data_IF_638699154380
#
_entry.id   IF_638699154380
#
_cell.length_a   1.000
_cell.length_b   1.000
_cell.length_c   1.000
_cell.angle_alpha   90.00
_cell.angle_beta   90.00
_cell.angle_gamma   90.00
#
_symmetry.space_group_name_H-M   'P 1'
#
loop_
_entity.id
_entity.type
_entity.pdbx_description
1 polymer ?
#
# COMPACT_ATOMS: atom_id res chain seq x y z
N UNK A 1 -45.89 64.69 -41.94
CA UNK A 1 -45.76 63.69 -41.51
C UNK A 1 -44.39 62.82 -42.41
N UNK A 2 -43.70 62.17 -41.48
CA UNK A 2 -42.08 62.38 -41.58
C UNK A 2 -41.36 61.52 -42.53
N UNK A 3 -40.26 62.07 -43.09
CA UNK A 3 -39.55 60.99 -43.96
C UNK A 3 -38.93 60.70 -43.21
N UNK A 4 -38.49 59.03 -43.51
CA UNK A 4 -37.96 58.40 -43.19
C UNK A 4 -36.43 58.34 -43.91
N UNK A 5 -35.06 58.03 -43.83
CA UNK A 5 -33.49 58.13 -44.45
C UNK A 5 -33.67 57.00 -44.02
N UNK A 6 -32.78 56.43 -44.96
CA UNK A 6 -32.10 55.24 -45.43
C UNK A 6 -30.70 55.37 -44.81
N UNK A 7 -30.20 54.34 -44.36
CA UNK A 7 -28.69 54.21 -43.60
C UNK A 7 -28.30 52.70 -43.57
N UNK A 8 -27.59 52.34 -44.96
CA UNK A 8 -27.37 51.11 -44.81
C UNK A 8 -26.12 50.76 -44.37
N UNK A 9 -25.70 50.29 -43.21
CA UNK A 9 -24.27 49.91 -42.29
C UNK A 9 -23.83 48.75 -43.12
N UNK A 10 -22.57 48.96 -44.02
CA UNK A 10 -22.16 47.86 -44.60
C UNK A 10 -21.23 47.46 -43.62
N UNK A 11 -21.45 46.09 -43.16
CA UNK A 11 -20.14 45.13 -42.56
C UNK A 11 -19.52 44.94 -43.51
N UNK A 12 -18.09 45.55 -43.35
CA UNK A 12 -16.94 45.03 -44.35
C UNK A 12 -17.02 43.83 -42.98
N UNK A 13 -17.25 42.53 -43.76
CA UNK A 13 -16.67 41.37 -43.39
C UNK A 13 -14.96 41.21 -43.83
N UNK A 14 -14.01 41.12 -42.97
CA UNK A 14 -12.40 40.95 -43.37
C UNK A 14 -12.61 39.83 -43.18
N UNK A 15 -12.00 39.24 -44.67
CA UNK A 15 -12.15 38.01 -44.78
C UNK A 15 -10.28 37.90 -44.43
N UNK A 16 -10.18 37.51 -43.37
CA UNK A 16 -8.85 36.82 -42.85
C UNK A 16 -8.00 35.94 -44.10
N UNK A 17 -7.33 35.69 -44.45
CA UNK A 17 -6.82 35.18 -45.78
C UNK A 17 -6.65 33.98 -45.00
N UNK A 18 -7.62 32.48 -45.60
CA UNK A 18 -7.77 31.10 -45.15
C UNK A 18 -6.00 30.57 -45.43
N UNK A 19 -5.85 31.10 -46.33
CA UNK A 19 -4.34 30.49 -47.12
C UNK A 19 -3.38 31.00 -45.98
N UNK A 20 -3.25 32.16 -45.46
CA UNK A 20 -2.09 32.53 -44.40
C UNK A 20 -2.54 31.63 -43.08
N UNK A 21 -3.50 31.13 -42.60
CA UNK A 21 -3.86 30.65 -41.60
C UNK A 21 -3.80 28.58 -42.03
N UNK A 22 -4.01 28.44 -42.95
CA UNK A 22 -3.45 26.78 -43.55
C UNK A 22 -1.69 26.72 -43.61
N UNK A 23 -1.06 28.02 -43.89
CA UNK A 23 0.64 28.08 -44.39
C UNK A 23 0.87 27.77 -42.39
N UNK A 24 0.45 29.28 -41.33
CA UNK A 24 0.93 28.96 -40.27
C UNK A 24 1.10 27.45 -39.70
N UNK A 25 -0.77 26.77 -39.64
CA UNK A 25 -1.07 25.36 -39.63
C UNK A 25 0.01 24.16 -39.96
N UNK A 26 0.72 24.28 -41.06
CA UNK A 26 1.05 23.66 -42.24
C UNK A 26 3.05 23.74 -41.60
N UNK A 27 3.04 24.82 -40.79
CA UNK A 27 4.71 25.28 -40.77
C UNK A 27 4.34 25.03 -38.95
N UNK A 28 3.83 24.66 -38.40
CA UNK A 28 3.28 24.27 -36.70
C UNK A 28 2.87 22.89 -37.12
N UNK A 29 3.03 22.08 -37.82
CA UNK A 29 2.68 20.99 -38.55
C UNK A 29 4.34 20.38 -38.53
N UNK A 30 5.54 21.02 -39.05
CA UNK A 30 6.65 20.35 -39.19
C UNK A 30 7.43 21.13 -38.40
N UNK A 31 7.40 21.96 -37.06
CA UNK A 31 8.16 22.36 -36.09
C UNK A 31 7.79 21.12 -35.08
N UNK A 32 7.18 20.12 -35.19
CA UNK A 32 7.03 18.72 -34.62
C UNK A 32 8.34 17.97 -34.55
N UNK A 33 9.52 18.31 -34.50
CA UNK A 33 10.47 17.24 -34.04
C UNK A 33 9.96 16.37 -32.83
N UNK A 34 9.90 14.25 -33.63
CA UNK A 34 9.53 13.94 -32.97
C UNK A 34 10.59 14.04 -31.45
N UNK A 35 10.12 14.11 -30.33
CA UNK A 35 10.71 14.06 -28.84
C UNK A 35 10.90 12.77 -28.71
N UNK A 36 12.16 12.30 -28.86
CA UNK A 36 12.91 10.72 -28.24
C UNK A 36 12.27 10.39 -27.08
N UNK A 37 11.23 9.44 -27.56
CA UNK A 37 10.60 9.17 -26.08
C UNK A 37 11.63 8.16 -25.29
N UNK A 38 11.33 8.66 -24.12
CA UNK A 38 12.67 8.35 -22.84
C UNK A 38 12.05 7.16 -22.63
N UNK A 39 12.82 6.33 -21.86
CA UNK A 39 12.18 4.96 -21.44
C UNK A 39 13.16 4.14 -20.75
N UNK A 40 12.68 3.34 -19.57
CA UNK A 40 13.48 2.43 -19.24
C UNK A 40 12.65 1.32 -18.81
N UNK A 41 13.71 0.28 -18.42
CA UNK A 41 13.44 -1.47 -17.83
C UNK A 41 14.33 -1.56 -17.11
N UNK A 42 13.78 -2.61 -16.30
CA UNK A 42 14.35 -4.10 -15.78
C UNK A 42 14.85 -4.77 -16.52
N UNK A 43 16.43 -4.95 -16.94
CA UNK A 43 16.79 -6.58 -17.49
C UNK A 43 16.75 -7.55 -16.54
N UNK A 44 17.17 -7.18 -15.38
CA UNK A 44 17.44 -8.47 -14.48
C UNK A 44 17.23 -7.75 -13.01
N UNK A 45 17.04 -8.53 -11.97
CA UNK A 45 16.52 -8.41 -10.83
C UNK A 45 16.68 -9.58 -9.86
N UNK A 46 18.03 -9.54 -9.33
CA UNK A 46 18.09 -11.14 -8.47
C UNK A 46 18.25 -10.63 -7.27
N UNK A 47 17.77 -10.82 -6.23
CA UNK A 47 17.47 -11.01 -4.97
C UNK A 47 17.96 -12.39 -3.86
N UNK A 48 19.50 -12.14 -3.51
CA UNK A 48 19.79 -12.93 -2.44
C UNK A 48 19.61 -12.69 -0.71
N UNK A 49 19.14 -13.56 -0.69
CA UNK A 49 18.52 -13.35 1.14
C UNK A 49 18.95 -14.80 1.72
N UNK A 50 19.65 -13.87 2.57
CA UNK A 50 19.86 -15.16 3.87
C UNK A 50 19.31 -14.81 4.94
N UNK A 51 18.28 -16.02 5.49
CA UNK A 51 17.51 -16.44 6.65
C UNK A 51 18.49 -16.56 7.90
N UNK A 52 18.43 -15.49 8.79
CA UNK A 52 18.72 -16.21 9.88
C UNK A 52 18.06 -16.72 11.18
N UNK A 53 19.15 -16.96 12.20
CA UNK A 53 18.43 -18.57 12.97
C UNK A 53 17.30 -17.44 13.69
N UNK A 54 17.15 -16.24 13.81
CA UNK A 54 16.40 -15.70 14.73
C UNK A 54 14.94 -15.08 14.23
N UNK A 55 15.16 -15.39 12.56
CA UNK A 55 13.83 -15.25 11.96
C UNK A 55 14.02 -13.87 11.17
N UNK A 56 15.30 -13.30 11.51
CA UNK A 56 15.64 -12.02 10.35
C UNK A 56 15.95 -12.55 9.07
N UNK A 57 16.38 -11.71 8.19
CA UNK A 57 16.29 -11.83 7.25
C UNK A 57 18.08 -10.71 6.34
N UNK A 58 18.80 -11.02 6.28
CA UNK A 58 19.57 -10.06 5.13
C UNK A 58 19.65 -10.46 3.88
N UNK A 59 18.88 -9.37 2.72
CA UNK A 59 18.34 -8.72 1.45
C UNK A 59 19.80 -8.65 0.85
N UNK A 60 20.11 -9.15 -0.42
CA UNK A 60 20.83 -8.16 -1.02
C UNK A 60 20.41 -8.22 -2.81
N UNK A 61 19.59 -7.24 -3.25
CA UNK A 61 18.99 -6.93 -4.22
C UNK A 61 20.48 -5.97 -5.36
N UNK A 62 20.13 -6.92 -6.14
CA UNK A 62 21.11 -6.31 -7.60
C UNK A 62 19.80 -6.13 -8.85
N UNK A 63 19.69 -5.17 -9.07
CA UNK A 63 18.75 -4.47 -9.82
C UNK A 63 19.86 -4.21 -11.27
N UNK A 64 19.93 -4.60 -12.86
CA UNK A 64 20.00 -3.96 -13.93
C UNK A 64 19.31 -3.22 -14.59
N UNK A 65 19.44 -1.90 -14.93
CA UNK A 65 18.54 -1.28 -15.30
C UNK A 65 19.27 -0.83 -16.51
N UNK A 66 17.96 -0.91 -17.87
CA UNK A 66 18.59 0.00 -18.93
C UNK A 66 17.77 1.02 -19.52
N UNK A 67 18.74 2.23 -19.57
CA UNK A 67 17.38 3.48 -19.84
C UNK A 67 18.13 3.93 -21.21
N UNK A 68 16.89 4.55 -21.88
CA UNK A 68 16.65 5.18 -22.96
C UNK A 68 16.38 6.57 -22.88
N UNK A 69 17.42 7.61 -22.83
CA UNK A 69 17.56 8.91 -23.22
C UNK A 69 18.16 9.39 -21.40
N UNK A 70 17.75 10.27 -21.19
CA UNK A 70 18.46 10.85 -19.92
C UNK A 70 17.84 10.78 -18.34
N UNK A 71 18.02 10.51 -17.60
CA UNK A 71 17.66 9.53 -16.36
C UNK A 71 18.35 10.20 -15.10
N UNK A 72 17.71 10.56 -14.06
CA UNK A 72 19.00 10.81 -13.06
C UNK A 72 18.97 10.02 -11.62
N UNK A 73 18.05 8.67 -12.12
CA UNK A 73 17.32 7.61 -10.85
C UNK A 73 16.37 7.11 -11.11
N UNK A 74 16.26 6.03 -9.65
CA UNK A 74 14.84 5.16 -9.78
C UNK A 74 14.16 5.53 -8.59
N UNK A 75 13.31 4.74 -8.07
CA UNK A 75 12.00 4.66 -6.89
C UNK A 75 12.28 3.55 -6.91
N UNK A 76 12.60 2.72 -5.60
CA UNK A 76 12.52 1.57 -5.49
C UNK A 76 11.39 1.64 -3.90
N UNK A 77 9.84 0.71 -4.29
CA UNK A 77 9.35 0.95 -3.01
C UNK A 77 9.61 -0.77 -2.62
N UNK A 78 9.54 -0.95 -0.95
CA UNK A 78 9.34 -2.21 -0.36
C UNK A 78 7.88 -1.94 0.23
N UNK A 79 7.44 -3.28 -0.05
CA UNK A 79 6.14 -2.84 1.00
C UNK A 79 6.27 -3.74 2.65
N UNK A 80 6.64 -2.93 3.63
CA UNK A 80 6.81 -2.85 4.94
C UNK A 80 5.38 -3.24 5.81
N UNK A 81 4.31 -2.98 5.16
CA UNK A 81 2.85 -3.11 6.35
C UNK A 81 1.95 -3.93 5.96
N UNK A 82 1.84 -5.06 6.38
CA UNK A 82 0.41 -5.95 6.07
C UNK A 82 -0.44 -6.37 6.97
N UNK A 83 -1.60 -6.89 6.15
CA UNK A 83 -2.68 -7.28 7.38
C UNK A 83 -2.24 -8.14 7.99
N UNK A 84 -2.63 -7.80 9.72
CA UNK A 84 -2.10 -8.55 10.52
C UNK A 84 -3.83 -8.84 10.87
N UNK A 85 -3.64 -10.18 12.33
CA UNK A 85 -4.93 -10.30 12.94
C UNK A 85 -6.02 -9.57 12.71
N UNK A 86 -7.21 -9.39 12.93
CA UNK A 86 -7.95 -8.73 13.48
C UNK A 86 -7.90 -7.33 12.96
N UNK A 87 -7.70 -7.03 11.48
CA UNK A 87 -7.69 -5.60 11.67
C UNK A 87 -6.20 -4.87 11.85
N UNK A 88 -5.47 -5.75 12.56
CA UNK A 88 -3.88 -4.84 12.92
C UNK A 88 -3.24 -4.78 12.27
N UNK A 89 -1.91 -4.15 12.26
CA UNK A 89 -0.78 -4.20 10.92
C UNK A 89 0.18 -5.22 11.97
N UNK A 90 0.39 -5.67 10.68
CA UNK A 90 2.42 -6.58 11.12
C UNK A 90 3.30 -5.84 10.31
N UNK A 91 3.93 -5.63 11.06
CA UNK A 91 5.00 -4.54 10.29
C UNK A 91 6.23 -5.01 10.39
N UNK A 92 7.29 -5.20 9.08
CA UNK A 92 8.39 -5.45 9.14
C UNK A 92 9.43 -4.76 8.86
N UNK A 93 10.38 -4.65 9.87
CA UNK A 93 11.54 -3.56 10.70
C UNK A 93 12.32 -3.53 9.61
N UNK A 94 12.87 -2.60 8.43
CA UNK A 94 13.86 -2.64 7.30
C UNK A 94 14.25 -1.92 7.84
N UNK A 95 15.79 -2.00 7.73
CA UNK A 95 17.14 -1.46 7.43
C UNK A 95 17.90 -1.36 6.74
N UNK A 96 18.37 -0.75 5.98
CA UNK A 96 19.08 -0.28 4.90
C UNK A 96 20.43 0.24 5.16
N UNK A 97 21.41 -0.60 4.59
CA UNK A 97 22.98 -1.11 5.07
C UNK A 97 23.69 -0.56 4.37
N UNK A 98 23.13 -0.38 2.82
CA UNK A 98 24.34 -0.14 1.60
C UNK A 98 23.22 0.24 0.39
N UNK A 99 24.05 1.28 -0.43
CA UNK A 99 22.83 1.50 -1.44
C UNK A 99 24.29 1.57 -2.78
N UNK A 100 24.45 1.04 -3.24
CA UNK A 100 25.89 1.35 -4.46
C UNK A 100 26.12 0.60 -6.37
N UNK A 101 26.71 0.73 -7.04
CA UNK A 101 26.56 0.82 -8.09
C UNK A 101 27.13 -0.41 -8.26
N UNK A 102 26.99 -1.18 -9.65
CA UNK A 102 27.71 -2.65 -9.95
C UNK A 102 29.22 -2.53 -9.67
N UNK A 103 30.08 -1.52 -9.13
CA UNK A 103 31.26 -1.39 -9.10
C UNK A 103 31.73 -1.54 -7.62
N UNK A 104 30.60 -1.54 -6.84
CA UNK A 104 30.94 -1.29 -5.42
C UNK A 104 30.63 0.46 -4.92
N UNK A 105 31.16 1.39 -5.94
CA UNK A 105 30.80 2.65 -5.47
C UNK A 105 28.95 3.03 -4.58
N UNK A 106 28.76 3.84 -3.65
CA UNK A 106 28.17 4.44 -2.85
C UNK A 106 27.59 5.10 -3.87
N UNK A 107 26.22 4.66 -3.77
CA UNK A 107 25.04 5.52 -4.62
C UNK A 107 24.45 6.86 -3.87
N UNK A 108 24.09 7.85 -4.20
CA UNK A 108 23.39 8.62 -3.30
C UNK A 108 22.15 7.94 -2.99
N UNK A 109 21.04 7.90 -2.62
CA UNK A 109 19.73 7.64 -2.40
C UNK A 109 19.08 8.74 -0.37
N UNK A 110 17.77 8.57 -0.63
CA UNK A 110 17.01 9.44 -0.25
C UNK A 110 16.05 7.61 0.60
N UNK A 111 15.54 7.95 1.60
CA UNK A 111 14.70 6.52 2.45
C UNK A 111 13.73 7.44 3.22
N UNK A 112 12.69 7.17 3.32
CA UNK A 112 11.32 7.18 3.35
C UNK A 112 10.28 6.26 3.69
N UNK A 113 9.50 6.43 4.40
CA UNK A 113 8.14 5.78 4.54
C UNK A 113 6.80 6.11 4.62
N UNK A 114 6.16 5.77 3.73
CA UNK A 114 4.47 6.46 3.78
C UNK A 114 4.20 5.06 3.48
N UNK A 115 2.31 5.25 3.40
CA UNK A 115 1.41 4.40 3.38
C UNK A 115 1.74 3.03 3.50
N UNK A 116 2.44 2.36 4.15
CA UNK A 116 3.23 0.91 5.29
C UNK A 116 4.18 0.73 3.93
N UNK A 117 4.91 1.49 3.37
CA UNK A 117 5.55 1.11 2.03
C UNK A 117 7.13 1.83 2.99
N UNK A 118 8.26 1.53 2.11
CA UNK A 118 9.85 1.86 2.56
C UNK A 118 10.32 2.22 1.21
N UNK A 119 10.34 3.56 0.95
CA UNK A 119 10.23 4.17 -0.66
C UNK A 119 11.84 4.59 -0.40
N UNK A 120 12.76 3.95 -1.65
CA UNK A 120 14.14 4.60 -1.99
C UNK A 120 13.92 5.46 -3.25
N UNK A 121 14.36 6.50 -3.19
CA UNK A 121 15.11 7.06 -4.35
C UNK A 121 16.66 7.16 -4.30
N UNK A 122 16.86 6.35 -5.35
CA UNK A 122 18.40 6.54 -5.61
C UNK A 122 18.96 7.30 -7.06
N UNK A 123 19.86 7.89 -6.86
CA UNK A 123 20.63 8.53 -7.47
C UNK A 123 21.47 7.91 -8.24
N UNK A 124 21.07 7.86 -9.84
CA UNK A 124 22.35 7.11 -10.73
C UNK A 124 22.58 8.19 -11.87
N UNK A 125 24.14 8.75 -11.19
CA UNK A 125 24.97 9.29 -12.18
C UNK A 125 24.86 8.81 -13.45
N UNK A 126 25.43 10.18 -14.89
CA UNK A 126 25.35 9.65 -16.16
C UNK A 126 24.21 8.64 -16.58
N UNK A 127 23.12 8.65 -16.31
CA UNK A 127 22.47 7.58 -16.91
C UNK A 127 21.43 8.34 -18.65
N UNK A 128 22.38 8.37 -19.25
CA UNK A 128 22.02 8.36 -20.51
C UNK A 128 22.17 7.22 -21.34
N UNK A 129 21.18 6.36 -22.16
CA UNK A 129 21.24 5.79 -23.37
C UNK A 129 22.09 4.65 -22.57
N UNK A 130 22.29 4.12 -21.60
CA UNK A 130 23.08 3.31 -21.04
C UNK A 130 22.36 1.93 -20.30
N UNK A 131 23.65 0.98 -20.22
CA UNK A 131 23.14 0.31 -18.57
C UNK A 131 23.51 0.37 -17.28
N UNK A 132 23.07 0.24 -16.27
CA UNK A 132 23.47 0.79 -14.91
C UNK A 132 22.94 -0.62 -13.81
N UNK A 133 23.86 -0.87 -13.26
CA UNK A 133 23.09 -1.93 -12.12
C UNK A 133 23.42 -1.34 -10.35
N UNK A 134 22.66 -1.09 -9.88
CA UNK A 134 22.32 -1.15 -8.64
C UNK A 134 22.08 -2.11 -7.56
N UNK A 135 22.88 -1.92 -6.49
CA UNK A 135 22.89 -2.78 -5.79
C UNK A 135 21.96 -2.72 -3.90
N UNK A 136 21.24 -2.85 -3.71
CA UNK A 136 20.53 -2.65 -2.50
C UNK A 136 20.83 -3.48 -1.22
N UNK A 137 21.45 -3.66 -0.03
CA UNK A 137 21.80 -4.36 0.89
C UNK A 137 20.78 -3.73 2.00
N UNK A 138 20.20 -4.46 2.71
CA UNK A 138 18.97 -4.44 4.31
C UNK A 138 19.18 -5.76 4.74
N UNK A 139 18.55 -5.32 6.20
CA UNK A 139 18.49 -6.08 6.93
C UNK A 139 16.75 -6.12 7.39
N UNK A 140 16.36 -7.23 7.26
CA UNK A 140 14.53 -7.27 7.56
C UNK A 140 14.37 -7.96 9.25
N UNK A 141 13.96 -7.37 9.84
CA UNK A 141 13.26 -7.68 11.43
C UNK A 141 11.50 -8.38 11.12
N UNK A 142 11.11 -9.56 11.60
CA UNK A 142 9.75 -9.88 11.71
C UNK A 142 9.50 -9.93 10.11
N UNK A 143 10.66 -10.80 9.46
CA UNK A 143 10.46 -11.09 7.94
C UNK A 143 9.53 -12.68 8.10
N UNK A 144 9.81 -13.21 8.57
CA UNK A 144 9.49 -14.71 8.99
C UNK A 144 8.55 -15.13 9.97
N UNK A 145 7.27 -15.47 9.67
CA UNK A 145 6.22 -15.96 10.05
C UNK A 145 6.20 -16.95 11.20
N UNK A 146 5.94 -17.20 12.14
CA UNK A 146 6.22 -18.49 12.83
C UNK A 146 5.03 -19.14 13.57
N UNK A 147 4.06 -19.83 12.83
CA UNK A 147 2.93 -20.56 13.31
C UNK A 147 3.22 -21.45 14.02
N UNK A 148 1.85 -22.39 14.33
CA UNK A 148 1.88 -23.04 15.53
C UNK A 148 2.67 -24.52 14.68
N UNK A 149 2.63 -25.39 13.52
CA UNK A 149 3.10 -26.15 13.33
C UNK A 149 4.21 -26.00 12.27
N UNK A 150 4.96 -25.36 11.71
CA UNK A 150 5.70 -24.53 10.81
C UNK A 150 5.99 -22.95 10.68
N UNK A 151 7.24 -22.39 10.22
CA UNK A 151 7.84 -21.32 9.70
C UNK A 151 7.59 -21.48 8.76
N UNK A 152 7.40 -19.68 8.21
CA UNK A 152 6.83 -19.42 6.85
C UNK A 152 7.61 -17.85 6.40
N UNK A 153 8.48 -18.13 5.72
CA UNK A 153 9.23 -16.92 4.87
C UNK A 153 8.23 -16.77 3.37
N UNK A 154 7.52 -15.45 3.65
CA UNK A 154 7.01 -14.99 2.48
C UNK A 154 7.63 -13.31 2.23
N UNK A 155 7.98 -13.48 1.15
CA UNK A 155 8.66 -12.77 0.43
C UNK A 155 7.99 -11.99 -1.00
N UNK A 156 8.12 -10.69 -1.07
CA UNK A 156 7.70 -9.61 -2.44
C UNK A 156 9.09 -9.43 -2.57
N UNK A 157 9.66 -10.63 -3.53
CA UNK A 157 11.10 -10.29 -4.00
C UNK A 157 11.58 -8.61 -4.65
N UNK A 158 10.40 -8.86 -5.79
CA UNK A 158 10.08 -7.80 -6.64
C UNK A 158 9.27 -6.32 -6.18
N UNK A 159 8.04 -7.14 -5.49
CA UNK A 159 6.87 -5.73 -5.33
C UNK A 159 6.56 -5.73 -6.19
N UNK A 160 5.20 -4.79 -6.41
CA UNK A 160 4.24 -4.84 -7.82
C UNK A 160 4.04 -3.19 -7.85
N UNK A 161 4.93 -2.26 -7.76
CA UNK A 161 4.70 -0.93 -7.83
C UNK A 161 5.96 -0.28 -9.39
N UNK A 162 6.90 -1.19 -9.40
CA UNK A 162 7.48 -0.88 -10.86
C UNK A 162 6.79 -0.47 -11.70
N UNK A 163 6.69 1.31 -12.42
CA UNK A 163 6.40 1.87 -13.67
C UNK A 163 6.96 1.27 -14.87
N UNK A 164 7.79 -0.22 -15.06
CA UNK A 164 8.30 -0.54 -16.19
C UNK A 164 7.62 -2.13 -15.85
N UNK A 165 8.34 -2.62 -17.20
CA UNK A 165 8.15 -4.01 -17.05
C UNK A 165 9.68 -4.58 -16.71
N UNK A 166 9.88 -5.73 -16.56
CA UNK A 166 11.14 -6.38 -15.78
C UNK A 166 11.44 -7.57 -16.74
N UNK A 167 12.27 -7.85 -17.11
CA UNK A 167 12.50 -8.84 -18.36
C UNK A 167 12.84 -10.10 -17.41
N UNK A 168 13.80 -9.94 -16.56
CA UNK A 168 14.10 -11.76 -15.84
C UNK A 168 13.80 -11.51 -14.13
N UNK A 169 13.40 -11.83 -13.42
CA UNK A 169 14.29 -11.69 -11.82
C UNK A 169 14.62 -13.78 -11.38
N UNK A 170 15.88 -13.68 -10.62
CA UNK A 170 15.54 -14.93 -10.16
C UNK A 170 16.21 -14.23 -8.08
N UNK A 171 15.78 -15.05 -7.38
CA UNK A 171 15.75 -14.94 -5.92
C UNK A 171 16.43 -16.49 -5.67
N UNK A 172 17.50 -16.30 -4.88
CA UNK A 172 17.63 -17.46 -3.74
C UNK A 172 18.27 -17.08 -2.68
N UNK A 173 17.18 -18.11 -1.72
CA UNK A 173 17.39 -17.48 -0.39
C UNK A 173 18.23 -18.42 0.52
N UNK A 174 19.03 -18.31 1.22
CA UNK A 174 19.66 -19.61 1.77
C UNK A 174 19.11 -19.19 3.58
N UNK A 175 18.70 -20.73 3.50
CA UNK A 175 18.57 -20.69 5.58
C UNK A 175 19.28 -21.64 6.02
N UNK A 176 19.28 -21.56 7.39
CA UNK A 176 20.76 -22.43 8.31
C UNK A 176 20.89 -23.72 7.65
N UNK A 177 21.85 -24.28 7.58
CA UNK A 177 22.15 -25.77 7.45
C UNK A 177 21.64 -26.91 8.04
N UNK A 178 20.58 -26.69 9.19
CA UNK A 178 19.78 -27.66 9.80
C UNK A 178 18.27 -27.98 8.83
N UNK A 179 18.45 -26.75 8.02
CA UNK A 179 16.81 -27.08 6.83
C UNK A 179 17.18 -27.54 5.90
N UNK A 180 18.63 -28.45 5.54
CA UNK A 180 18.67 -29.63 4.62
C UNK A 180 17.81 -30.15 4.41
N UNK A 181 17.03 -30.41 3.13
CA UNK A 181 16.77 -31.44 2.92
C UNK A 181 14.76 -31.47 3.20
N UNK A 182 14.58 -30.13 4.03
CA UNK A 182 13.45 -29.98 4.76
C UNK A 182 12.22 -28.77 4.38
N UNK A 183 13.06 -27.89 3.49
CA UNK A 183 12.27 -26.93 2.88
C UNK A 183 11.17 -27.65 1.86
N UNK A 184 10.00 -26.65 1.73
CA UNK A 184 9.14 -26.45 0.56
C UNK A 184 9.12 -24.87 -0.21
N UNK A 185 9.02 -24.64 -1.30
CA UNK A 185 9.18 -23.85 -2.12
C UNK A 185 7.74 -23.36 -2.79
N UNK A 186 6.90 -22.46 -2.82
CA UNK A 186 6.59 -22.01 -4.02
C UNK A 186 6.72 -20.64 -4.42
N UNK A 187 6.34 -19.95 -5.57
CA UNK A 187 6.47 -19.12 -6.21
C UNK A 187 5.12 -18.33 -6.50
N UNK A 188 4.79 -16.65 -6.75
CA UNK A 188 3.51 -16.30 -7.29
C UNK A 188 4.23 -15.23 -8.31
N UNK A 189 3.40 -15.06 -9.08
CA UNK A 189 3.91 -13.89 -10.23
C UNK A 189 2.44 -13.25 -10.44
N UNK A 190 2.57 -11.95 -11.32
CA UNK A 190 1.59 -11.08 -11.76
C UNK A 190 1.63 -9.90 -10.88
N UNK A 191 0.23 -9.26 -11.33
CA UNK A 191 -0.24 -7.99 -10.29
C UNK A 191 -1.03 -8.29 -9.39
N UNK A 192 -0.79 -6.91 -8.56
CA UNK A 192 -1.20 -6.93 -6.79
C UNK A 192 -2.88 -8.45 -7.02
N UNK A 193 -2.53 -9.12 -6.29
CA UNK A 193 -3.54 -9.89 -5.83
C UNK A 193 -3.77 -11.01 -6.98
N UNK A 194 -2.85 -10.96 -8.21
CA UNK A 194 -2.57 -12.77 -9.09
C UNK A 194 -2.90 -13.55 -7.50
N UNK A 195 -2.98 -14.98 -8.84
CA UNK A 195 -2.55 -16.05 -8.05
C UNK A 195 -2.25 -17.06 -9.33
N UNK A 196 -1.13 -16.27 -10.89
CA UNK A 196 -0.26 -17.27 -11.49
C UNK A 196 0.97 -17.53 -10.43
N UNK A 197 1.08 -18.64 -11.15
CA UNK A 197 2.63 -19.19 -10.78
C UNK A 197 3.63 -19.59 -11.96
N UNK A 198 3.66 -18.37 -12.54
CA UNK A 198 4.73 -17.94 -13.83
C UNK A 198 6.16 -18.13 -13.50
N UNK A 199 6.32 -18.99 -12.67
CA UNK A 199 8.16 -19.05 -12.01
C UNK A 199 8.15 -20.37 -12.17
N UNK A 200 9.38 -20.81 -11.57
CA UNK A 200 9.95 -22.17 -11.23
C UNK A 200 11.10 -21.99 -9.77
N UNK A 201 10.29 -23.08 -8.87
CA UNK A 201 10.28 -22.95 -7.13
C UNK A 201 11.38 -24.26 -7.09
N UNK A 202 12.34 -23.94 -6.57
CA UNK A 202 13.49 -25.55 -6.53
C UNK A 202 14.52 -25.73 -5.05
N UNK A 203 14.33 -26.45 -4.29
CA UNK A 203 14.90 -26.79 -3.09
C UNK A 203 16.36 -27.69 -3.43
N UNK A 204 17.25 -27.15 -2.90
CA UNK A 204 18.49 -27.72 -3.20
C UNK A 204 19.44 -27.56 -1.51
N UNK A 205 19.10 -28.37 -0.98
CA UNK A 205 20.14 -28.61 0.29
C UNK A 205 19.22 -27.35 1.03
N UNK A 206 19.81 -26.83 2.10
CA UNK A 206 19.09 -25.39 2.48
C UNK A 206 18.69 -24.38 1.99
N UNK A 207 19.17 -24.22 0.27
CA UNK A 207 18.57 -23.09 -0.25
C UNK A 207 17.34 -23.33 -0.83
N UNK A 208 16.38 -22.35 -1.11
CA UNK A 208 15.10 -22.39 -2.07
C UNK A 208 15.36 -21.17 -3.36
N UNK A 209 15.54 -21.74 -4.53
CA UNK A 209 15.75 -21.01 -5.82
C UNK A 209 14.57 -20.81 -6.38
N UNK A 210 14.61 -19.46 -7.64
CA UNK A 210 13.19 -19.16 -7.93
C UNK A 210 14.02 -18.09 -8.90
N UNK A 211 12.84 -18.67 -10.15
CA UNK A 211 13.59 -17.94 -11.40
C UNK A 211 11.90 -17.85 -12.15
N UNK A 212 11.44 -16.37 -12.69
CA UNK A 212 10.36 -16.44 -13.53
C UNK A 212 10.27 -17.10 -14.97
N UNK A 213 9.40 -17.65 -15.36
CA UNK A 213 9.74 -18.61 -16.42
C UNK A 213 9.63 -17.11 -18.20
N UNK A 214 8.50 -16.06 -17.91
CA UNK A 214 8.43 -14.83 -18.79
C UNK A 214 8.45 -13.77 -17.49
N UNK A 215 8.82 -12.55 -18.96
CA UNK A 215 8.76 -11.36 -18.33
C UNK A 215 7.58 -10.61 -17.55
N UNK A 216 7.92 -10.19 -16.06
CA UNK A 216 7.02 -9.24 -15.34
C UNK A 216 6.07 -8.13 -16.02
N UNK A 217 5.46 -7.57 -16.40
CA UNK A 217 4.18 -6.63 -16.96
C UNK A 217 4.79 -5.59 -16.07
N UNK A 218 4.46 -3.98 -16.87
CA UNK A 218 4.29 -3.21 -15.33
C UNK A 218 3.53 -3.29 -14.59
N UNK A 219 3.57 -3.28 -13.28
CA UNK A 219 3.32 -3.92 -12.05
C UNK A 219 3.15 -5.16 -12.06
N UNK A 220 3.61 -5.82 -12.69
CA UNK A 220 3.74 -7.23 -12.16
C UNK A 220 4.83 -7.45 -11.04
N UNK A 221 4.87 -8.54 -10.44
CA UNK A 221 5.66 -8.80 -8.86
C UNK A 221 6.02 -10.05 -8.87
N UNK A 222 7.15 -10.71 -8.73
CA UNK A 222 7.17 -11.91 -8.54
C UNK A 222 7.09 -12.01 -6.68
N UNK A 223 6.48 -12.89 -5.49
CA UNK A 223 6.45 -13.43 -4.67
C UNK A 223 6.72 -14.49 -4.23
N UNK A 224 7.72 -14.67 -3.43
CA UNK A 224 7.80 -16.09 -2.59
C UNK A 224 7.81 -16.74 -1.53
N UNK A 225 7.36 -18.55 -0.89
CA UNK A 225 6.49 -18.77 -0.32
C UNK A 225 7.70 -19.69 0.08
N UNK A 226 8.30 -19.56 1.30
CA UNK A 226 9.34 -20.97 1.87
C UNK A 226 8.24 -21.58 3.11
N UNK A 227 8.24 -22.93 2.74
CA UNK A 227 7.32 -23.36 3.84
C UNK A 227 9.14 -23.97 5.11
N UNK A 228 9.01 -23.86 6.11
CA UNK A 228 9.99 -24.24 7.50
C UNK A 228 9.56 -25.27 8.19
N UNK A 229 9.74 -26.27 8.28
CA UNK A 229 10.08 -27.14 9.27
C UNK A 229 10.27 -26.48 11.06
N UNK A 230 9.39 -26.75 12.02
CA UNK A 230 9.48 -26.01 13.06
C UNK A 230 11.16 -26.85 13.41
N UNK A 231 11.73 -26.00 14.92
CA UNK A 231 13.09 -26.25 15.39
C UNK A 231 14.45 -26.08 14.83
N UNK A 232 13.98 -25.57 13.01
CA UNK A 232 15.34 -24.88 12.54
C UNK A 232 15.15 -23.35 12.90
N UNK A 233 14.50 -22.71 12.94
CA UNK A 233 14.44 -21.43 12.98
C UNK A 233 13.76 -20.57 14.89
N UNK A 234 14.11 -20.20 15.55
CA UNK A 234 14.25 -19.50 16.83
C UNK A 234 13.31 -18.37 16.86
N UNK A 235 12.05 -18.49 17.01
CA UNK A 235 10.74 -17.18 17.09
C UNK A 235 11.63 -16.79 18.10
N UNK A 236 10.80 -15.25 18.14
CA UNK A 236 11.01 -14.23 19.08
C UNK A 236 10.47 -14.40 20.09
N UNK A 237 10.79 -14.27 21.37
CA UNK A 237 10.57 -13.96 22.48
C UNK A 237 8.75 -13.48 22.41
N UNK A 238 8.15 -13.70 23.40
CA UNK A 238 6.88 -12.82 23.62
C UNK A 238 6.64 -11.38 23.98
N UNK A 239 7.16 -11.07 24.65
CA UNK A 239 8.16 -9.32 24.57
C UNK A 239 8.48 -8.94 23.73
N UNK A 240 9.11 -9.68 22.97
CA UNK A 240 10.03 -8.91 21.42
C UNK A 240 8.56 -8.69 20.87
N UNK A 241 7.64 -9.85 20.40
CA UNK A 241 6.18 -9.40 20.31
C UNK A 241 5.28 -8.85 20.16
N UNK A 242 5.32 -8.34 21.39
CA UNK A 242 4.65 -7.06 21.96
C UNK A 242 5.20 -5.94 21.75
N UNK A 243 6.39 -5.56 21.57
CA UNK A 243 7.60 -4.51 21.21
C UNK A 243 6.95 -4.33 19.88
N UNK A 244 7.15 -5.17 18.97
CA UNK A 244 6.91 -5.08 17.60
C UNK A 244 5.61 -4.68 17.67
N UNK A 245 4.57 -5.97 17.74
CA UNK A 245 3.04 -5.10 17.60
C UNK A 245 2.82 -3.80 18.47
N UNK A 246 3.23 -3.13 19.47
CA UNK A 246 2.87 -1.66 20.01
C UNK A 246 3.89 -0.47 18.71
N UNK A 247 5.14 -1.02 18.29
CA UNK A 247 5.37 -0.35 16.95
C UNK A 247 5.10 -0.07 16.25
N UNK A 248 4.07 -1.30 15.41
CA UNK A 248 3.34 -1.55 13.92
C UNK A 248 2.19 -0.77 14.38
N UNK A 249 1.69 -0.35 16.25
CA UNK A 249 -0.01 -0.03 15.66
C UNK A 249 0.06 1.10 16.82
N UNK A 250 0.61 2.13 16.41
CA UNK A 250 0.66 2.96 17.50
C UNK A 250 -0.89 3.49 17.98
N UNK A 251 -2.03 3.22 17.56
CA UNK A 251 -3.26 3.72 17.82
C UNK A 251 -3.45 2.96 19.16
N UNK A 252 -3.04 1.48 19.86
CA UNK A 252 -3.17 1.39 20.57
C UNK A 252 -2.58 2.22 21.67
N UNK A 253 -2.34 3.38 21.86
CA UNK A 253 -1.97 4.37 22.88
C UNK A 253 -2.85 5.09 22.37
N UNK A 254 -3.77 5.65 21.93
CA UNK A 254 -5.08 6.29 21.82
C UNK A 254 -5.62 6.98 23.22
N UNK A 255 -6.42 5.27 23.54
CA UNK A 255 -7.14 5.60 24.95
C UNK A 255 -6.23 5.91 25.74
N UNK A 256 -4.88 6.04 25.55
CA UNK A 256 -3.92 6.64 27.30
C UNK A 256 -3.56 7.88 26.93
N UNK A 257 -3.61 8.09 25.70
CA UNK A 257 -3.66 9.31 25.25
C UNK A 257 -4.14 10.42 26.02
N UNK A 258 -5.29 9.89 25.21
CA UNK A 258 -7.00 10.76 25.64
C UNK A 258 -7.40 10.48 27.25
N UNK A 259 -7.22 9.78 28.10
CA UNK A 259 -6.98 9.22 29.40
C UNK A 259 -5.73 10.40 30.17
N UNK A 260 -4.53 10.74 29.59
CA UNK A 260 -3.45 11.33 29.96
C UNK A 260 -3.93 13.30 29.50
N UNK A 261 -4.76 13.43 28.91
CA UNK A 261 -5.41 14.91 28.66
C UNK A 261 -6.70 14.74 29.28
N UNK A 262 -7.80 14.06 29.45
CA UNK A 262 -8.96 14.36 29.73
C UNK A 262 -8.88 14.07 30.97
N UNK A 263 -7.92 13.12 32.01
CA UNK A 263 -7.75 13.51 33.44
C UNK A 263 -7.52 14.64 33.88
N UNK A 264 -6.47 15.57 33.59
CA UNK A 264 -6.41 16.58 34.08
C UNK A 264 -6.94 17.61 33.14
N UNK A 265 -8.00 17.73 32.44
CA UNK A 265 -8.80 18.71 31.87
C UNK A 265 -10.15 18.12 33.15
N UNK A 266 -10.90 17.29 33.09
CA UNK A 266 -11.21 16.85 34.39
C UNK A 266 -10.81 17.41 35.80
N UNK A 267 -9.83 16.74 36.10
CA UNK A 267 -9.30 17.22 37.58
C UNK A 267 -9.51 18.88 37.70
N UNK A 268 -8.96 19.93 36.78
CA UNK A 268 -8.73 21.09 36.82
C UNK A 268 -10.29 21.83 36.50
N UNK A 269 -10.84 21.46 35.27
CA UNK A 269 -12.29 22.05 34.80
C UNK A 269 -13.30 21.72 35.25
N UNK A 270 -13.27 20.07 35.42
CA UNK A 270 -14.58 19.31 35.11
C UNK A 270 -15.17 18.49 36.10
N UNK A 271 -14.21 19.11 37.69
CA UNK A 271 -14.53 18.96 39.12
C UNK A 271 -15.70 20.42 39.45
N UNK A 272 -16.95 19.48 39.80
CA UNK A 272 -18.16 20.49 40.29
C UNK A 272 -17.64 21.31 41.14
N UNK A 273 -17.78 22.72 41.32
CA UNK A 273 -17.52 23.52 42.49
C UNK A 273 -17.69 22.85 43.67
N UNK A 274 -17.36 23.01 45.01
CA UNK A 274 -17.93 22.39 46.07
C UNK A 274 -18.75 23.45 46.96
N UNK A 275 -20.44 22.77 45.91
CA UNK A 275 -21.65 23.28 46.02
C UNK A 275 -21.87 23.05 48.24
N UNK A 276 -20.95 23.80 48.83
CA UNK A 276 -21.67 23.61 50.03
C UNK A 276 -22.71 22.95 50.89
N UNK A 277 -23.45 23.04 49.97
CA UNK A 277 -25.13 23.18 50.02
C UNK A 277 -25.42 22.01 48.81
N UNK A 278 -25.69 20.42 48.98
CA UNK A 278 -26.75 19.51 48.16
C UNK A 278 -27.99 20.31 48.09
N UNK A 279 -28.19 20.88 46.89
CA UNK A 279 -29.87 21.21 46.41
C UNK A 279 -30.71 20.35 45.95
N UNK A 280 -30.88 19.90 47.13
CA UNK A 280 -31.98 18.59 46.89
C UNK A 280 -33.09 19.59 46.30
N UNK A 281 -33.67 18.89 44.37
CA UNK A 281 -34.60 19.17 43.80
C UNK A 281 -35.83 19.29 44.44
N UNK A 282 -36.25 20.04 45.26
CA UNK A 282 -37.86 20.32 45.43
C UNK A 282 -38.67 20.50 44.33
N UNK A 283 -39.13 19.48 44.02
CA UNK A 283 -40.49 19.65 42.60
C UNK A 283 -42.01 19.59 44.35
N UNK A 284 -42.13 21.18 44.17
CA UNK A 284 -43.14 21.60 44.70
C UNK A 284 -44.62 20.97 43.67
N UNK A 285 -45.66 20.15 44.23
CA UNK A 285 -46.88 20.08 43.55
C UNK A 285 -47.79 21.15 43.64
N UNK A 286 -47.84 21.75 42.13
CA UNK A 286 -48.73 22.56 42.19
C UNK A 286 -49.57 22.98 43.19
N UNK A 287 -49.53 23.60 44.53
CA UNK A 287 -51.04 23.80 45.20
C UNK A 287 -52.21 24.47 44.24
N UNK A 288 -53.33 23.63 44.41
CA UNK A 288 -54.52 24.08 44.23
C UNK A 288 -55.26 22.99 42.97
N UNK A 289 -54.73 22.01 42.41
CA UNK A 289 -55.06 21.03 41.27
C UNK A 289 -54.81 19.66 42.33
N UNK A 290 -56.60 19.46 43.08
CA UNK A 290 -56.82 18.44 43.22
C UNK A 290 -56.91 17.02 42.06
N UNK A 291 -57.00 15.94 42.18
CA UNK A 291 -56.94 14.90 40.86
C UNK A 291 -58.59 14.72 40.34
N UNK A 292 -58.52 15.12 39.46
CA UNK A 292 -59.95 15.39 38.73
C UNK A 292 -59.64 16.05 37.50
N UNK A 293 -60.05 15.39 36.75
CA UNK A 293 -60.04 16.47 34.92
C UNK A 293 -59.67 17.59 34.69
N UNK A 294 -58.20 16.41 33.94
CA UNK A 294 -57.86 17.47 32.66
C UNK A 294 -57.67 16.53 31.70
N UNK A 295 -58.49 15.64 30.73
CA UNK A 295 -58.37 14.81 29.40
C UNK A 295 -57.39 16.05 28.73
N UNK A 296 -56.00 15.41 28.69
CA UNK A 296 -55.12 16.55 27.52
C UNK A 296 -55.43 15.36 26.71
N UNK A 297 -56.31 15.80 25.36
CA UNK A 297 -56.78 15.60 24.08
C UNK A 297 -55.06 15.40 23.45
N UNK A 298 -54.72 14.06 22.99
CA UNK A 298 -53.78 14.22 22.47
C UNK A 298 -53.91 13.83 21.26
N UNK A 299 -53.61 14.88 20.37
CA UNK A 299 -53.81 15.07 19.27
C UNK A 299 -52.81 14.21 18.36
N UNK A 300 -53.59 12.65 18.34
CA UNK A 300 -52.90 11.47 17.34
C UNK A 300 -52.89 11.95 16.21
N UNK A 301 -52.72 12.30 14.95
CA UNK A 301 -52.37 12.32 13.81
C UNK A 301 -52.08 10.96 12.91
N UNK A 302 -53.01 9.88 12.68
CA UNK A 302 -53.03 8.91 12.30
C UNK A 302 -53.44 9.26 10.42
N UNK A 303 -52.36 8.71 9.87
CA UNK A 303 -52.31 8.68 8.27
C UNK A 303 -52.12 6.80 8.19
N UNK A 304 -53.03 6.49 6.67
CA UNK A 304 -53.13 4.95 6.67
C UNK A 304 -51.93 4.93 5.83
N UNK A 305 -51.98 3.38 6.15
CA UNK A 305 -51.02 2.19 5.65
C UNK A 305 -51.86 1.76 4.70
N UNK A 306 -51.10 1.65 3.28
CA UNK A 306 -51.45 1.16 2.11
C UNK A 306 -50.22 0.20 1.90
N UNK A 307 -50.87 -0.71 1.76
CA UNK A 307 -50.45 -2.30 1.47
C UNK A 307 -50.00 -2.37 -0.19
N UNK A 308 -49.17 -2.51 -0.27
CA UNK A 308 -47.99 -2.96 -1.94
C UNK A 308 -47.33 -4.20 -1.71
N UNK A 309 -48.04 -5.45 -2.43
CA UNK A 309 -46.89 -6.23 -2.76
C UNK A 309 -45.98 -5.97 -3.68
N UNK A 310 -44.60 -6.54 -3.64
CA UNK A 310 -43.71 -6.52 -4.51
C UNK A 310 -42.59 -7.53 -4.33
N UNK A 311 -42.64 -8.76 -4.72
CA UNK A 311 -41.99 -9.74 -5.32
C UNK A 311 -40.03 -9.03 -5.56
N UNK A 312 -39.21 -9.63 -5.30
CA UNK A 312 -38.02 -9.60 -5.56
C UNK A 312 -36.58 -10.79 -5.17
N UNK A 313 -37.11 -11.93 -5.24
CA UNK A 313 -35.59 -12.56 -6.18
C UNK A 313 -34.64 -12.57 -5.04
N UNK A 314 -34.39 -13.84 -3.98
CA UNK A 314 -32.88 -14.01 -4.09
C UNK A 314 -31.93 -13.84 -5.43
N UNK A 315 -31.18 -13.75 -5.08
CA UNK A 315 -29.63 -15.01 -5.45
C UNK A 315 -29.05 -15.70 -4.37
N UNK A 316 -29.26 -17.16 -4.41
CA UNK A 316 -28.24 -17.90 -3.89
C UNK A 316 -27.10 -18.36 -4.79
N UNK A 317 -25.52 -17.71 -4.70
CA UNK A 317 -24.90 -18.88 -5.30
C UNK A 317 -23.06 -19.05 -4.44
N UNK A 318 -22.91 -20.22 -4.10
CA UNK A 318 -22.23 -21.12 -4.69
C UNK A 318 -20.81 -20.43 -3.49
N UNK A 319 -20.10 -21.08 -2.93
CA UNK A 319 -19.26 -22.68 -3.52
C UNK A 319 -18.59 -22.89 -2.64
N UNK A 320 -18.34 -23.54 -1.52
CA UNK A 320 -16.72 -23.25 -0.95
C UNK A 320 -15.52 -24.25 -0.92
N UNK A 321 -15.05 -23.85 -2.25
CA UNK A 321 -14.26 -24.19 -2.99
C UNK A 321 -12.56 -22.85 -3.42
N UNK A 322 -12.17 -22.13 -2.22
CA UNK A 322 -11.52 -21.19 -2.33
C UNK A 322 -11.10 -20.77 -1.24
N UNK A 323 -11.14 -21.50 0.13
CA UNK A 323 -10.42 -20.94 1.01
C UNK A 323 -9.02 -21.52 1.91
N UNK A 324 -8.34 -21.48 0.72
CA UNK A 324 -6.59 -21.53 0.24
C UNK A 324 -6.19 -20.25 0.75
N UNK A 325 -6.85 -19.01 -0.31
CA UNK A 325 -6.24 -17.86 -0.56
C UNK A 325 -6.67 -16.58 0.00
N UNK A 326 -7.30 -16.98 1.27
CA UNK A 326 -7.96 -15.63 2.14
C UNK A 326 -7.45 -16.31 3.55
N UNK A 327 -6.56 -16.32 3.89
CA UNK A 327 -6.00 -16.49 5.54
C UNK A 327 -4.95 -15.19 5.53
N UNK A 328 -5.08 -13.80 5.33
CA UNK A 328 -4.31 -12.65 5.79
C UNK A 328 -5.64 -12.03 7.14
#
# INVERSE_FOLDING_TARGET
MKRRTQSPWRFAIFSLPIRGLLLCLACLATASSPAAAKSWRIADFEDTITVEKDGSALVNERITLVFVGEWHGIHRTIPIEYPGPDGTNYELFLNITSVTDGSGNKLKYESSTSGGFRDLKIYIPDALDTTRTVEIAYRVRNGTRFFKDYDEFYWNVTGNDWPVPIDHVTAIVHFPASASGSLRAQAFTGVYGSTQRDATAGVNGSDAQFETNNPLPMRGGMTIDVYIPKGILSEPGALTKLLWFLGGNPVVFLPLVTFAVMFPLWWYKGRDPNAGMSVAPMYARSRGKGPGLHAQRLHFSSAPAERSMGQGTRPTRAGDAGKCLRQW
#
